data_IF_207676155141
#
_entry.id   IF_207676155141
#
_cell.length_a   1.000
_cell.length_b   1.000
_cell.length_c   1.000
_cell.angle_alpha   90.00
_cell.angle_beta   90.00
_cell.angle_gamma   90.00
#
_symmetry.space_group_name_H-M   'P 1'
#
loop_
_entity.id
_entity.type
_entity.pdbx_description
1 polymer ?
#
# COMPACT_ATOMS: atom_id res chain seq x y z
N UNK A 1 22.09 -41.82 43.55
CA UNK A 1 20.99 -42.94 42.27
C UNK A 1 19.80 -42.83 43.13
N UNK A 2 19.40 -42.48 41.81
CA UNK A 2 17.92 -43.02 41.60
C UNK A 2 16.68 -42.01 40.85
N UNK A 3 16.16 -41.98 39.43
CA UNK A 3 15.53 -41.01 39.13
C UNK A 3 14.14 -40.90 39.06
N UNK A 4 13.09 -40.31 38.45
CA UNK A 4 11.95 -39.55 38.02
C UNK A 4 11.57 -38.25 38.40
N UNK A 5 11.16 -37.46 37.82
CA UNK A 5 10.23 -37.55 36.74
C UNK A 5 9.94 -36.50 35.82
N UNK A 6 10.11 -37.17 33.91
CA UNK A 6 10.02 -36.29 32.91
C UNK A 6 8.47 -35.48 32.75
N UNK A 7 8.67 -34.23 33.32
CA UNK A 7 7.22 -33.51 32.85
C UNK A 7 7.15 -33.14 31.19
N UNK A 8 6.71 -33.75 30.28
CA UNK A 8 6.33 -33.24 29.09
C UNK A 8 5.14 -32.23 29.06
N UNK A 9 5.75 -31.06 28.69
CA UNK A 9 4.50 -30.03 28.76
C UNK A 9 4.06 -29.73 26.82
N UNK A 10 3.20 -31.01 26.75
CA UNK A 10 2.88 -30.31 25.27
C UNK A 10 2.24 -29.24 25.17
N UNK A 11 2.90 -28.27 24.89
CA UNK A 11 2.22 -27.24 24.35
C UNK A 11 1.71 -26.60 23.48
N UNK A 12 0.20 -26.82 23.15
CA UNK A 12 -0.23 -26.62 21.44
C UNK A 12 0.16 -25.39 20.91
N UNK A 13 0.75 -25.57 19.87
CA UNK A 13 1.00 -24.44 18.78
C UNK A 13 -0.83 -24.44 18.24
N UNK A 14 -0.75 -23.29 18.84
CA UNK A 14 -1.84 -22.57 18.25
C UNK A 14 -1.39 -22.04 16.83
N UNK A 15 -2.14 -22.47 15.80
CA UNK A 15 -1.85 -22.25 14.61
C UNK A 15 -2.32 -20.82 13.64
N UNK A 16 -1.72 -19.82 14.26
CA UNK A 16 -2.21 -18.16 13.54
C UNK A 16 -1.85 -18.62 12.23
N UNK A 17 -3.16 -18.45 11.84
CA UNK A 17 -3.15 -18.53 10.59
C UNK A 17 -2.91 -16.89 9.91
N UNK A 18 -1.49 -16.80 9.85
CA UNK A 18 -1.29 -15.54 8.96
C UNK A 18 -1.64 -15.49 7.86
N UNK A 19 -3.24 -15.09 7.27
CA UNK A 19 -3.13 -15.07 5.65
C UNK A 19 -2.26 -13.50 5.90
N UNK A 20 -1.07 -14.03 5.55
CA UNK A 20 0.11 -12.91 4.93
C UNK A 20 -0.36 -12.62 3.84
N UNK A 21 -0.33 -11.62 3.57
CA UNK A 21 -0.21 -10.69 1.44
C UNK A 21 0.59 -11.72 0.73
N UNK A 22 0.74 -12.61 0.20
CA UNK A 22 1.76 -13.33 -0.45
C UNK A 22 1.13 -13.21 -1.97
N UNK A 23 2.69 -12.79 -2.48
CA UNK A 23 2.58 -11.93 -4.15
C UNK A 23 1.95 -13.41 -4.47
N UNK A 24 1.13 -13.21 -5.28
CA UNK A 24 0.36 -14.06 -6.48
C UNK A 24 1.98 -14.78 -7.56
N UNK A 25 2.25 -15.52 -7.58
CA UNK A 25 3.24 -15.93 -8.26
C UNK A 25 2.32 -16.60 -9.59
N UNK A 26 2.55 -16.31 -10.76
CA UNK A 26 2.06 -16.75 -12.08
C UNK A 26 2.16 -18.40 -11.77
N UNK A 27 1.72 -18.77 -11.11
CA UNK A 27 1.50 -21.19 -11.51
C UNK A 27 0.96 -21.13 -12.82
N UNK A 28 1.85 -21.46 -13.67
CA UNK A 28 1.11 -21.70 -15.13
C UNK A 28 0.55 -23.20 -15.11
N UNK A 29 0.00 -23.47 -13.98
CA UNK A 29 -1.09 -24.49 -14.00
C UNK A 29 -2.48 -24.95 -15.22
N UNK A 30 -1.55 -25.45 -16.38
CA UNK A 30 -2.77 -25.92 -16.94
C UNK A 30 -4.21 -26.99 -16.40
N UNK A 31 -5.17 -26.46 -16.09
CA UNK A 31 -6.03 -27.22 -15.60
C UNK A 31 -7.07 -26.78 -16.92
N UNK A 32 -7.21 -28.46 -17.95
CA UNK A 32 -8.15 -28.48 -18.56
C UNK A 32 -9.30 -28.97 -17.21
N UNK A 33 -10.16 -28.01 -17.46
CA UNK A 33 -11.66 -27.83 -17.14
C UNK A 33 -12.88 -27.91 -17.82
N UNK A 34 -12.78 -29.41 -18.14
CA UNK A 34 -14.20 -29.28 -19.07
C UNK A 34 -15.11 -29.65 -18.42
N UNK A 35 -15.89 -28.44 -18.44
CA UNK A 35 -17.09 -27.91 -17.85
C UNK A 35 -17.99 -27.42 -18.83
N UNK A 36 -19.04 -29.29 -19.16
CA UNK A 36 -20.20 -29.03 -20.10
C UNK A 36 -21.49 -27.83 -19.47
N UNK A 37 -21.76 -27.30 -20.22
CA UNK A 37 -23.36 -26.46 -19.78
C UNK A 37 -23.58 -25.98 -21.12
N UNK A 38 -24.80 -26.84 -21.29
CA UNK A 38 -25.64 -26.87 -22.35
C UNK A 38 -26.55 -25.89 -21.98
N UNK A 39 -26.09 -24.37 -22.57
CA UNK A 39 -27.75 -23.26 -22.71
C UNK A 39 -28.00 -23.45 -24.21
N UNK A 40 -29.25 -24.14 -24.18
CA UNK A 40 -30.17 -22.93 -25.65
C UNK A 40 -30.85 -22.07 -25.53
N UNK A 41 -30.50 -21.45 -26.15
CA UNK A 41 -30.64 -20.10 -26.63
C UNK A 41 -31.04 -19.54 -27.85
N UNK A 42 -31.11 -19.69 -28.78
CA UNK A 42 -32.11 -19.30 -30.18
C UNK A 42 -32.88 -18.02 -29.92
N UNK A 43 -32.70 -16.95 -30.18
CA UNK A 43 -33.19 -15.97 -30.98
C UNK A 43 -32.55 -15.08 -32.02
N UNK A 44 -32.83 -15.10 -32.79
CA UNK A 44 -32.13 -14.44 -34.03
C UNK A 44 -32.90 -12.87 -34.61
N UNK A 45 -32.02 -11.90 -35.13
CA UNK A 45 -32.05 -10.52 -35.59
C UNK A 45 -31.68 -9.54 -35.56
N UNK A 46 -30.46 -9.34 -36.28
CA UNK A 46 -30.23 -8.19 -37.68
C UNK A 46 -30.43 -7.03 -37.39
N UNK A 47 -29.73 -5.97 -37.25
CA UNK A 47 -29.61 -4.84 -38.25
C UNK A 47 -28.42 -3.90 -38.51
N UNK A 48 -28.27 -4.06 -39.53
CA UNK A 48 -27.42 -3.04 -40.57
C UNK A 48 -27.10 -1.91 -40.56
N UNK A 49 -25.79 -1.73 -40.03
CA UNK A 49 -25.20 -0.21 -40.54
C UNK A 49 -23.91 -0.25 -40.93
N UNK A 50 -23.69 0.06 -42.51
CA UNK A 50 -22.40 0.35 -42.98
C UNK A 50 -22.26 2.10 -42.62
N UNK A 51 -21.22 2.55 -42.18
CA UNK A 51 -20.65 3.67 -42.89
C UNK A 51 -18.59 3.63 -42.93
N UNK A 52 -18.02 4.03 -44.01
CA UNK A 52 -17.38 3.88 -44.42
C UNK A 52 -16.25 5.28 -44.23
N UNK A 53 -15.38 5.50 -43.98
CA UNK A 53 -14.33 6.91 -44.15
C UNK A 53 -13.10 6.09 -43.47
N UNK A 54 -12.48 6.74 -45.07
CA UNK A 54 -11.17 6.62 -45.59
C UNK A 54 -10.63 8.02 -45.43
N UNK A 55 -9.52 8.15 -44.72
CA UNK A 55 -8.54 9.35 -45.25
C UNK A 55 -6.95 8.57 -44.57
N UNK A 56 -6.36 8.31 -44.88
CA UNK A 56 -5.21 8.90 -45.80
C UNK A 56 -3.68 9.47 -44.85
N UNK A 57 -2.88 8.90 -45.34
CA UNK A 57 -0.90 8.66 -44.60
C UNK A 57 -0.74 10.27 -44.83
N UNK A 58 0.58 10.31 -43.83
CA UNK A 58 1.67 11.37 -44.30
C UNK A 58 2.44 11.17 -43.40
N UNK A 59 3.74 10.84 -43.50
CA UNK A 59 5.24 10.30 -42.89
C UNK A 59 5.64 11.73 -42.47
N UNK A 60 6.36 11.53 -41.22
CA UNK A 60 7.88 12.09 -41.31
C UNK A 60 8.32 13.33 -41.36
N UNK A 61 9.05 13.72 -40.11
CA UNK A 61 10.56 14.34 -40.31
C UNK A 61 10.78 14.52 -38.90
N UNK A 62 11.62 14.18 -38.14
CA UNK A 62 12.68 14.30 -37.16
C UNK A 62 13.32 15.88 -37.43
N UNK A 63 13.71 17.38 -36.91
CA UNK A 63 15.09 17.64 -36.33
C UNK A 63 14.38 19.10 -35.78
N UNK A 64 14.59 18.92 -34.41
CA UNK A 64 15.16 20.12 -34.10
C UNK A 64 15.94 19.65 -32.28
N UNK A 65 17.02 20.28 -32.46
CA UNK A 65 18.30 20.58 -31.09
C UNK A 65 17.76 21.78 -30.62
N UNK A 66 17.90 23.35 -29.41
CA UNK A 66 18.76 22.59 -28.95
C UNK A 66 18.84 22.86 -27.64
N UNK A 67 19.64 22.66 -26.28
CA UNK A 67 19.46 23.32 -25.06
C UNK A 67 18.98 23.95 -24.43
N UNK A 68 18.64 24.48 -23.42
CA UNK A 68 18.78 24.55 -22.14
C UNK A 68 18.04 24.77 -20.58
N UNK A 69 18.93 25.11 -19.62
CA UNK A 69 18.94 24.97 -18.35
C UNK A 69 17.58 25.86 -18.02
N UNK A 70 16.43 25.41 -16.99
CA UNK A 70 15.88 25.98 -16.18
C UNK A 70 15.80 25.24 -14.81
N UNK A 71 16.04 26.05 -13.57
CA UNK A 71 15.69 25.66 -12.16
C UNK A 71 14.55 25.46 -11.72
N UNK A 72 14.03 23.88 -11.24
CA UNK A 72 12.94 23.92 -10.17
C UNK A 72 13.26 23.89 -8.56
N UNK A 73 12.56 24.63 -8.21
CA UNK A 73 12.50 24.92 -7.01
C UNK A 73 12.63 24.26 -6.12
N UNK A 74 13.69 24.08 -5.35
CA UNK A 74 13.60 23.24 -4.07
C UNK A 74 12.43 23.44 -3.23
N UNK A 75 11.84 22.40 -3.17
CA UNK A 75 10.60 22.72 -2.26
C UNK A 75 10.92 23.60 -0.62
N UNK A 76 10.82 24.55 -0.45
CA UNK A 76 10.67 25.03 0.90
C UNK A 76 10.62 24.28 2.10
N UNK A 77 11.37 23.68 3.22
CA UNK A 77 10.99 23.52 4.14
C UNK A 77 10.10 24.50 5.13
N UNK A 78 9.18 24.47 4.92
CA UNK A 78 8.64 25.53 6.25
C UNK A 78 8.92 24.80 7.21
N UNK A 79 9.89 25.96 8.06
CA UNK A 79 10.50 25.23 9.33
C UNK A 79 8.96 25.81 10.18
N UNK A 80 8.02 24.34 10.58
CA UNK A 80 7.30 24.97 12.04
C UNK A 80 7.77 25.12 12.65
N UNK A 81 8.13 26.33 13.47
CA UNK A 81 8.71 25.94 14.62
C UNK A 81 7.57 24.95 15.47
N UNK A 82 8.07 23.65 15.74
CA UNK A 82 7.49 22.89 16.64
C UNK A 82 7.58 23.17 18.17
N UNK A 83 6.38 23.04 18.94
CA UNK A 83 6.45 22.58 20.18
C UNK A 83 6.56 20.92 20.54
N UNK A 84 6.99 21.11 21.70
CA UNK A 84 7.35 19.96 22.39
C UNK A 84 6.30 19.67 23.57
N UNK A 85 4.88 18.90 22.94
CA UNK A 85 3.91 18.35 24.35
C UNK A 85 4.09 16.88 23.63
N UNK A 86 4.41 16.27 25.68
CA UNK A 86 4.30 14.80 25.07
C UNK A 86 5.33 13.70 24.96
N UNK A 87 6.44 14.83 24.35
CA UNK A 87 7.64 13.85 24.04
C UNK A 87 8.43 13.73 23.25
N UNK A 88 6.97 13.87 21.96
CA UNK A 88 7.06 14.28 20.72
C UNK A 88 7.40 15.63 20.11
N UNK A 89 7.72 16.07 19.13
CA UNK A 89 8.34 17.50 18.25
C UNK A 89 7.35 17.47 17.55
N UNK A 90 6.85 18.55 17.11
CA UNK A 90 5.76 18.52 16.54
C UNK A 90 6.70 19.26 14.66
N UNK A 91 6.08 19.03 13.53
CA UNK A 91 6.31 19.12 12.86
C UNK A 91 6.05 17.68 11.58
N UNK A 92 6.57 17.80 10.40
CA UNK A 92 6.33 16.70 9.00
C UNK A 92 7.56 15.72 9.21
N UNK A 93 7.05 14.45 9.73
CA UNK A 93 7.79 13.64 9.17
C UNK A 93 8.06 12.33 8.12
N UNK A 94 8.83 11.44 7.60
CA UNK A 94 8.76 10.32 6.43
C UNK A 94 9.36 9.54 6.72
N UNK A 95 8.25 8.48 6.29
CA UNK A 95 9.27 6.87 6.27
C UNK A 95 9.07 5.81 5.90
N UNK A 96 9.48 5.13 5.47
CA UNK A 96 8.83 3.83 4.70
C UNK A 96 8.88 2.50 5.18
N UNK A 97 7.71 2.26 5.05
CA UNK A 97 6.72 1.10 5.86
C UNK A 97 7.23 0.18 5.24
N UNK A 98 8.03 -1.26 5.74
CA UNK A 98 8.61 -2.60 5.22
C UNK A 98 7.00 -3.61 5.58
N UNK A 99 6.69 -4.73 4.86
CA UNK A 99 5.59 -5.74 5.15
C UNK A 99 5.80 -6.27 4.64
N UNK A 100 5.23 -7.72 4.77
CA UNK A 100 5.48 -9.07 4.46
C UNK A 100 6.68 -9.85 3.97
N UNK A 101 6.88 -10.38 2.79
CA UNK A 101 7.94 -11.12 2.45
C UNK A 101 8.75 -9.75 1.95
N UNK A 102 9.30 -8.30 1.53
CA UNK A 102 9.61 -7.77 0.44
C UNK A 102 9.38 -7.85 -0.58
N UNK A 103 9.60 -6.82 -1.56
CA UNK A 103 9.71 -5.49 -1.53
C UNK A 103 8.28 -5.35 -0.90
N UNK A 104 7.66 -5.52 -0.74
CA UNK A 104 6.15 -4.70 -0.02
C UNK A 104 6.16 -3.66 1.00
N UNK A 105 5.94 -2.29 0.62
CA UNK A 105 6.08 -1.00 1.02
C UNK A 105 4.89 0.12 0.84
N UNK A 106 5.43 0.86 1.58
CA UNK A 106 5.01 2.50 1.11
C UNK A 106 5.27 3.13 2.10
N UNK A 107 5.34 4.68 1.38
CA UNK A 107 5.77 5.64 2.36
C UNK A 107 4.69 6.73 2.71
N UNK A 108 4.91 7.09 4.06
CA UNK A 108 3.97 7.26 4.82
C UNK A 108 4.79 9.24 5.43
N UNK A 109 3.98 9.94 5.19
CA UNK A 109 4.22 11.00 5.66
C UNK A 109 3.14 11.70 6.82
N UNK A 110 3.49 11.93 7.84
CA UNK A 110 2.77 12.24 9.66
C UNK A 110 2.95 13.56 9.49
N UNK A 111 2.20 14.51 9.45
CA UNK A 111 2.45 15.86 10.30
C UNK A 111 1.92 15.49 11.80
N UNK A 112 2.63 16.40 12.85
CA UNK A 112 2.32 16.30 14.48
C UNK A 112 2.28 17.12 14.97
N UNK A 113 1.20 17.53 15.53
CA UNK A 113 1.20 18.85 16.42
C UNK A 113 0.61 18.41 18.03
N UNK A 114 1.45 18.72 18.70
CA UNK A 114 1.36 18.58 20.32
C UNK A 114 0.77 16.82 20.78
N UNK A 115 2.28 16.32 19.89
CA UNK A 115 1.73 14.49 19.88
C UNK A 115 1.03 14.08 19.31
N UNK A 116 -0.40 14.54 18.53
CA UNK A 116 -1.55 13.99 17.58
C UNK A 116 -1.32 14.30 16.48
N UNK A 117 -1.06 13.24 15.27
CA UNK A 117 -1.46 13.05 14.35
C UNK A 117 -2.80 15.02 13.38
N UNK A 118 -2.25 15.39 12.97
CA UNK A 118 -2.92 16.26 12.11
C UNK A 118 -3.61 16.02 10.53
N UNK A 119 -2.33 16.00 10.42
CA UNK A 119 -2.34 15.38 8.62
C UNK A 119 -1.91 14.01 8.26
N UNK A 120 -1.65 13.50 7.26
CA UNK A 120 -1.48 12.14 6.84
C UNK A 120 -1.45 11.90 5.40
N UNK A 121 -0.31 11.77 5.10
CA UNK A 121 -0.22 11.03 3.51
C UNK A 121 0.58 9.78 3.32
N UNK A 122 0.13 8.83 2.25
CA UNK A 122 0.62 8.04 2.03
C UNK A 122 -0.03 7.47 0.24
N UNK A 123 1.89 7.71 -0.09
CA UNK A 123 2.18 6.81 -1.18
C UNK A 123 2.16 4.96 -1.38
N UNK A 124 2.05 4.84 -2.56
CA UNK A 124 1.75 3.34 -3.02
C UNK A 124 2.39 3.13 -4.29
N UNK A 125 3.54 1.98 -3.79
CA UNK A 125 4.63 1.95 -5.22
C UNK A 125 3.94 0.77 -5.67
N UNK A 126 3.32 0.11 -5.19
CA UNK A 126 2.80 -1.37 -6.41
C UNK A 126 2.66 -1.07 -7.58
N UNK A 127 3.51 -2.03 -8.26
CA UNK A 127 2.67 -2.40 -9.57
C UNK A 127 1.69 -3.12 -10.43
N UNK A 128 1.69 -3.99 -9.17
CA UNK A 128 0.65 -5.57 -9.64
C UNK A 128 -0.65 -4.90 -8.94
N UNK A 129 -1.68 -4.87 -10.07
CA UNK A 129 -3.31 -4.69 -9.87
C UNK A 129 -3.73 -4.75 -8.48
N UNK A 130 -3.71 -5.96 -8.06
CA UNK A 130 -4.22 -6.45 -7.37
C UNK A 130 -4.05 -6.33 -5.51
N UNK A 131 -2.08 -5.42 -5.68
CA UNK A 131 -1.55 -5.26 -4.65
C UNK A 131 -1.58 -3.72 -4.11
N UNK A 132 -2.16 -2.92 -5.65
CA UNK A 132 -1.87 -2.22 -5.40
C UNK A 132 -3.60 -1.49 -5.27
N UNK A 133 -4.92 -2.32 -5.59
CA UNK A 133 -6.07 -2.26 -4.99
C UNK A 133 -5.74 -2.15 -3.27
N UNK A 134 -4.90 -3.07 -2.80
CA UNK A 134 -5.29 -3.20 -1.36
C UNK A 134 -4.64 -1.72 -0.47
N UNK A 135 -3.19 -1.18 -1.25
CA UNK A 135 -2.42 0.00 -1.04
C UNK A 135 -3.54 1.27 -1.07
N UNK A 136 -4.17 1.34 -2.00
CA UNK A 136 -5.19 2.24 -2.60
C UNK A 136 -6.40 2.22 -1.45
N UNK A 137 -6.71 1.32 -0.95
CA UNK A 137 -7.82 0.93 -0.19
C UNK A 137 -7.85 1.47 1.22
N UNK A 138 -6.13 0.92 1.62
CA UNK A 138 -6.08 1.35 2.68
C UNK A 138 -5.31 2.51 2.93
N UNK A 139 -4.77 3.60 2.09
CA UNK A 139 -4.52 4.92 1.89
C UNK A 139 -6.21 5.48 2.24
N UNK A 140 -6.87 5.33 1.48
CA UNK A 140 -8.07 5.94 1.45
C UNK A 140 -8.90 5.98 2.95
N UNK A 141 -8.52 4.79 3.94
CA UNK A 141 -9.46 4.27 4.98
C UNK A 141 -8.06 4.94 6.14
N UNK A 142 -6.84 5.19 6.09
CA UNK A 142 -5.76 5.37 7.28
C UNK A 142 -6.28 6.87 7.58
N UNK A 143 -6.74 7.92 6.71
CA UNK A 143 -6.64 9.26 7.44
C UNK A 143 -7.79 9.23 8.74
N UNK A 144 -9.15 8.59 8.19
CA UNK A 144 -10.14 8.19 8.87
C UNK A 144 -10.11 7.51 10.47
N UNK A 145 -9.18 6.63 9.92
CA UNK A 145 -8.49 6.34 11.14
C UNK A 145 -8.06 7.05 12.11
N UNK A 146 -6.91 7.60 11.70
CA UNK A 146 -5.30 8.62 12.71
C UNK A 146 -5.58 9.53 12.79
N UNK A 147 -6.41 10.62 11.82
CA UNK A 147 -6.54 12.21 11.85
C UNK A 147 -7.12 12.18 13.29
N UNK A 148 -6.48 13.42 14.38
CA UNK A 148 -7.20 13.58 15.40
C UNK A 148 -6.83 12.65 16.56
N UNK A 149 -6.00 11.89 16.56
CA UNK A 149 -5.79 10.85 17.71
C UNK A 149 -3.98 10.99 17.89
N UNK A 150 -3.44 10.75 19.32
CA UNK A 150 -2.70 10.70 19.64
C UNK A 150 -1.43 9.66 19.20
N UNK A 151 -0.26 10.25 18.89
CA UNK A 151 1.11 8.97 18.33
C UNK A 151 0.97 7.67 19.28
N UNK A 152 0.66 7.45 20.24
CA UNK A 152 1.25 6.27 21.73
C UNK A 152 -0.59 5.84 21.12
N UNK A 153 -1.57 6.28 20.80
CA UNK A 153 -2.80 5.52 20.95
C UNK A 153 -3.06 4.90 19.37
N UNK A 154 -1.69 4.92 18.33
CA UNK A 154 -2.18 4.35 17.26
C UNK A 154 -1.95 3.14 17.41
N UNK A 155 -2.70 2.55 17.31
CA UNK A 155 -2.89 0.90 16.43
C UNK A 155 -3.58 0.25 15.79
N UNK A 156 -3.09 0.03 14.51
CA UNK A 156 -4.17 -0.40 13.33
C UNK A 156 -3.79 -1.89 12.84
N UNK A 157 -4.28 -2.92 13.29
CA UNK A 157 -3.83 -4.80 13.14
C UNK A 157 -4.53 -4.53 11.93
N UNK A 158 -6.38 -4.50 11.14
CA UNK A 158 -6.53 -4.53 10.01
C UNK A 158 -7.54 -3.55 9.88
N UNK A 159 -7.19 -2.35 8.23
CA UNK A 159 -7.83 -1.79 7.90
C UNK A 159 -7.98 -2.23 6.44
N UNK A 160 -9.46 -1.71 6.01
CA UNK A 160 -9.71 -2.08 4.87
C UNK A 160 -9.61 -3.53 4.12
N UNK A 161 -9.43 -4.58 5.32
CA UNK A 161 -9.23 -5.35 5.08
C UNK A 161 -7.90 -6.19 4.41
N UNK A 162 -7.06 -5.16 4.74
CA UNK A 162 -5.68 -5.27 4.43
C UNK A 162 -4.85 -5.84 5.70
N UNK A 163 -4.41 -6.92 6.43
CA UNK A 163 -3.05 -6.64 7.66
C UNK A 163 -2.12 -6.26 7.42
N UNK A 164 -1.61 -6.49 6.14
CA UNK A 164 0.30 -6.11 5.45
C UNK A 164 0.31 -4.35 5.22
N UNK A 165 -0.74 -4.21 4.80
CA UNK A 165 -0.33 -2.56 4.57
C UNK A 165 -0.62 -2.05 5.94
N UNK A 166 -1.61 -2.58 7.38
CA UNK A 166 -1.49 -2.36 8.13
C UNK A 166 -0.11 -2.34 9.00
N UNK A 167 0.85 -3.68 8.89
CA UNK A 167 1.82 -3.92 9.99
C UNK A 167 2.72 -2.73 8.83
N UNK A 168 3.14 -2.22 7.41
CA UNK A 168 3.73 -1.47 7.19
C UNK A 168 3.63 -0.07 7.38
N UNK A 169 2.07 0.18 7.63
CA UNK A 169 2.18 1.66 8.64
C UNK A 169 2.50 1.55 9.68
N UNK A 170 2.45 0.30 10.57
CA UNK A 170 2.98 0.62 12.18
C UNK A 170 4.51 0.28 12.47
N UNK A 171 5.35 -0.13 10.87
CA UNK A 171 6.83 0.12 10.86
C UNK A 171 7.12 1.54 10.45
N UNK A 172 6.57 1.86 9.32
CA UNK A 172 7.03 3.53 9.46
C UNK A 172 6.66 4.28 10.44
N UNK A 173 5.34 3.92 11.46
CA UNK A 173 5.20 4.70 12.23
C UNK A 173 6.03 4.39 13.36
N UNK A 174 6.79 3.29 13.83
CA UNK A 174 8.00 3.47 14.84
C UNK A 174 9.16 4.41 14.21
N UNK A 175 9.39 3.96 13.23
CA UNK A 175 10.32 5.05 12.71
C UNK A 175 9.86 6.60 13.07
N UNK A 176 9.04 6.92 12.35
CA UNK A 176 8.34 8.38 12.55
C UNK A 176 8.44 8.64 13.99
N UNK A 177 8.02 7.76 15.09
CA UNK A 177 8.27 8.33 16.32
C UNK A 177 9.59 8.34 17.25
N UNK A 178 10.45 7.33 16.64
CA UNK A 178 12.01 7.74 16.94
C UNK A 178 12.25 8.83 16.18
N UNK A 179 12.03 9.53 14.81
CA UNK A 179 12.95 10.39 14.50
C UNK A 179 11.85 11.85 15.07
N UNK A 180 10.49 11.76 15.53
CA UNK A 180 10.26 13.19 16.83
C UNK A 180 10.36 12.93 17.85
N UNK A 181 11.18 12.00 18.49
CA UNK A 181 12.10 12.24 19.90
C UNK A 181 13.27 12.49 20.17
N UNK A 182 14.09 11.75 18.81
CA UNK A 182 15.24 12.65 18.59
C UNK A 182 15.76 13.92 19.03
#
# INVERSE_FOLDING_TARGET
MRPTHRVLGTGALLALSLTACTPDQPSTSTSTSTSTSTSTGTDTSTDTATATATGTASEGAAESEPETSTSSPSPASSAATGGSTEGYRDGEYSATGWYGSLPSHHDVTLTIDDGTVTDVDITTPAENETSLGYQQRFAEALPQAIVGRKLDDLNVDRLAGSSGCSEGFMDALAQIKDQATA
#
